data_IF_710856563382
#
_entry.id   IF_710856563382
#
_cell.length_a   1.000
_cell.length_b   1.000
_cell.length_c   1.000
_cell.angle_alpha   90.00
_cell.angle_beta   90.00
_cell.angle_gamma   90.00
#
_symmetry.space_group_name_H-M   'P 1'
#
loop_
_entity.id
_entity.type
_entity.pdbx_description
1 polymer ?
#
# COMPACT_ATOMS: atom_id res chain seq x y z
N UNK A 1 9.05 -21.67 -16.89
CA UNK A 1 8.94 -20.03 -15.57
C UNK A 1 8.29 -20.89 -14.32
N UNK A 2 7.30 -21.31 -14.89
CA UNK A 2 6.29 -21.68 -13.04
C UNK A 2 6.99 -23.09 -12.83
N UNK A 3 7.58 -23.69 -13.35
CA UNK A 3 8.37 -25.10 -12.82
C UNK A 3 9.52 -24.94 -11.59
N UNK A 4 10.21 -23.93 -11.76
CA UNK A 4 11.25 -23.30 -11.06
C UNK A 4 10.61 -22.52 -9.93
N UNK A 5 9.52 -21.46 -10.07
CA UNK A 5 8.90 -21.16 -8.98
C UNK A 5 8.18 -21.90 -7.95
N UNK A 6 7.64 -23.15 -8.66
CA UNK A 6 6.83 -24.38 -7.67
C UNK A 6 8.35 -24.97 -7.10
N UNK A 7 9.59 -25.24 -7.67
CA UNK A 7 10.63 -25.94 -6.73
C UNK A 7 10.94 -24.70 -6.00
N UNK A 8 11.30 -23.35 -6.14
CA UNK A 8 11.64 -22.45 -5.12
C UNK A 8 10.73 -22.43 -4.16
N UNK A 9 9.28 -22.59 -3.99
CA UNK A 9 8.74 -22.46 -3.19
C UNK A 9 8.38 -23.51 -2.13
N UNK A 10 8.62 -24.84 -2.73
CA UNK A 10 9.28 -26.37 -1.92
C UNK A 10 10.32 -25.94 -1.62
N UNK A 11 11.21 -25.44 -1.88
CA UNK A 11 12.64 -25.49 -1.23
C UNK A 11 12.50 -24.70 0.26
N UNK A 12 11.70 -23.33 -0.07
CA UNK A 12 11.50 -22.58 0.90
C UNK A 12 10.79 -23.33 2.28
N UNK A 13 9.77 -24.05 1.88
CA UNK A 13 9.11 -24.65 2.82
C UNK A 13 9.80 -26.10 3.41
N UNK A 14 11.00 -26.53 2.72
CA UNK A 14 11.47 -27.78 3.11
C UNK A 14 12.41 -26.89 4.14
N UNK A 15 13.39 -25.49 3.90
CA UNK A 15 13.94 -24.81 4.64
C UNK A 15 13.32 -24.35 5.56
N UNK A 16 11.87 -24.02 5.87
CA UNK A 16 11.29 -23.35 7.01
C UNK A 16 10.66 -24.91 7.84
N UNK A 17 11.18 -25.80 7.09
CA UNK A 17 10.65 -27.25 7.95
C UNK A 17 12.05 -27.49 8.78
N UNK A 18 12.80 -27.72 7.62
CA UNK A 18 14.57 -27.75 8.67
C UNK A 18 15.21 -26.87 9.02
N UNK A 19 14.68 -25.72 9.20
CA UNK A 19 15.32 -24.23 9.65
C UNK A 19 15.03 -24.73 11.38
N UNK A 20 16.04 -25.67 11.78
CA UNK A 20 16.96 -26.65 13.04
C UNK A 20 15.99 -25.67 14.35
N UNK A 21 14.87 -26.53 14.49
CA UNK A 21 14.33 -26.93 15.72
C UNK A 21 14.88 -27.84 15.90
N UNK A 22 16.57 -27.76 16.77
CA UNK A 22 17.43 -28.62 17.92
C UNK A 22 16.53 -28.30 19.07
N UNK A 23 15.90 -29.30 19.04
CA UNK A 23 15.14 -29.58 20.26
C UNK A 23 16.28 -30.66 21.24
N UNK A 24 16.79 -29.68 22.02
CA UNK A 24 17.52 -29.76 23.34
C UNK A 24 17.15 -29.80 24.51
N UNK A 25 16.17 -30.09 24.65
CA UNK A 25 15.26 -30.40 25.85
C UNK A 25 15.15 -31.50 26.74
N UNK A 26 16.45 -31.29 27.02
CA UNK A 26 16.74 -32.54 28.09
C UNK A 26 16.82 -32.10 29.73
N UNK A 27 15.75 -32.08 30.47
CA UNK A 27 16.17 -32.16 31.61
C UNK A 27 15.81 -30.92 32.73
N UNK A 28 14.98 -30.58 33.70
CA UNK A 28 15.29 -29.82 35.34
C UNK A 28 14.44 -28.63 34.51
N UNK A 29 13.30 -28.57 34.95
CA UNK A 29 12.30 -27.18 35.61
C UNK A 29 12.47 -26.37 35.29
N UNK A 30 11.54 -25.54 34.64
CA UNK A 30 10.58 -24.30 34.84
C UNK A 30 9.49 -24.43 33.82
N UNK A 31 8.54 -24.65 34.52
CA UNK A 31 7.20 -24.93 33.63
C UNK A 31 6.24 -23.55 32.82
N UNK A 32 6.85 -22.53 33.67
CA UNK A 32 6.73 -21.33 32.95
C UNK A 32 7.62 -20.21 31.91
N UNK A 33 8.69 -21.36 31.34
CA UNK A 33 9.44 -21.05 30.39
C UNK A 33 8.78 -21.49 29.09
N UNK A 34 8.39 -22.81 29.11
CA UNK A 34 7.71 -23.35 27.88
C UNK A 34 6.65 -23.08 27.27
N UNK A 35 5.68 -22.05 28.47
CA UNK A 35 4.53 -21.03 27.58
C UNK A 35 4.74 -19.87 27.20
N UNK A 36 5.94 -19.16 27.79
CA UNK A 36 6.72 -18.08 27.32
C UNK A 36 7.07 -18.21 25.68
N UNK A 37 7.64 -19.08 25.58
CA UNK A 37 8.79 -19.24 24.33
C UNK A 37 7.23 -19.50 22.98
N UNK A 38 6.25 -20.41 23.16
CA UNK A 38 5.36 -20.65 22.43
C UNK A 38 4.72 -19.32 22.27
N UNK A 39 4.70 -18.55 22.94
CA UNK A 39 3.69 -17.13 22.59
C UNK A 39 4.59 -16.21 21.92
N UNK A 40 5.97 -15.99 22.37
CA UNK A 40 6.58 -15.42 21.24
C UNK A 40 7.19 -15.96 20.11
N UNK A 41 6.77 -17.27 19.82
CA UNK A 41 6.78 -17.93 18.51
C UNK A 41 5.79 -17.63 17.56
N UNK A 42 4.65 -17.61 18.31
CA UNK A 42 3.81 -16.81 17.56
C UNK A 42 3.49 -15.52 17.23
N UNK A 43 4.12 -14.57 18.45
CA UNK A 43 4.17 -13.42 18.26
C UNK A 43 5.29 -12.65 16.83
N UNK A 44 6.19 -13.82 16.93
CA UNK A 44 7.28 -13.55 15.82
C UNK A 44 6.82 -14.09 14.66
N UNK A 45 6.08 -15.23 14.24
CA UNK A 45 5.52 -14.97 13.12
C UNK A 45 4.43 -14.37 12.71
N UNK A 46 3.52 -13.59 13.78
CA UNK A 46 2.42 -12.23 13.81
C UNK A 46 3.36 -11.45 13.09
N UNK A 47 4.72 -10.61 13.94
CA UNK A 47 5.44 -9.72 13.24
C UNK A 47 5.48 -9.35 11.50
N UNK A 48 6.50 -10.76 11.34
CA UNK A 48 6.65 -11.47 10.17
C UNK A 48 6.04 -11.19 8.94
N UNK A 49 4.81 -11.50 9.34
CA UNK A 49 3.12 -11.61 8.31
C UNK A 49 3.22 -10.26 8.02
N UNK A 50 3.13 -9.55 9.20
CA UNK A 50 3.10 -8.10 8.82
C UNK A 50 3.49 -7.40 8.08
N UNK A 51 4.62 -7.57 8.57
CA UNK A 51 5.91 -6.98 7.59
C UNK A 51 5.64 -7.30 6.15
N UNK A 52 5.91 -8.32 5.72
CA UNK A 52 5.45 -8.82 4.39
C UNK A 52 4.71 -7.94 3.96
N UNK A 53 3.35 -8.50 4.54
CA UNK A 53 2.40 -7.71 4.18
C UNK A 53 1.76 -6.12 3.95
N UNK A 54 2.66 -5.68 5.09
CA UNK A 54 2.56 -3.98 4.94
C UNK A 54 3.57 -3.70 3.68
N UNK A 55 5.25 -4.56 3.61
CA UNK A 55 6.29 -4.52 2.49
C UNK A 55 4.98 -4.38 0.80
N UNK A 56 4.33 -5.66 0.78
CA UNK A 56 3.76 -5.67 -0.19
C UNK A 56 2.73 -4.53 -0.81
N UNK A 57 1.63 -4.04 0.47
CA UNK A 57 0.69 -3.35 0.21
C UNK A 57 1.33 -1.87 -0.48
N UNK A 58 2.80 -1.66 0.70
CA UNK A 58 3.52 -0.47 0.10
C UNK A 58 4.00 0.08 -1.52
N UNK A 59 4.48 -1.50 -2.06
CA UNK A 59 4.63 -1.52 -3.59
C UNK A 59 3.28 -1.76 -3.89
N UNK A 60 2.28 -1.83 -4.06
CA UNK A 60 0.94 -2.03 -5.08
C UNK A 60 0.51 -0.37 -5.22
N UNK A 61 0.50 -0.09 -3.67
CA UNK A 61 0.17 1.51 -3.59
C UNK A 61 1.27 1.99 -4.80
N UNK A 62 2.05 1.94 -4.47
CA UNK A 62 3.21 2.80 -5.50
C UNK A 62 2.46 2.52 -7.26
N UNK A 63 2.49 1.40 -7.71
CA UNK A 63 1.99 0.86 -8.83
C UNK A 63 0.78 1.48 -8.84
N UNK A 64 0.15 1.52 -7.99
CA UNK A 64 -1.10 2.46 -8.31
C UNK A 64 -1.42 3.86 -8.39
N UNK A 65 -0.19 4.61 -7.95
CA UNK A 65 -0.25 6.00 -7.82
C UNK A 65 0.74 6.64 -9.25
N UNK A 66 1.60 5.57 -9.72
CA UNK A 66 2.07 5.65 -10.50
C UNK A 66 1.11 5.95 -12.04
N UNK A 67 0.47 4.73 -11.90
CA UNK A 67 -0.49 4.36 -13.28
C UNK A 67 -1.32 5.73 -13.37
N UNK A 68 -2.27 6.12 -11.94
CA UNK A 68 -2.99 7.29 -11.73
C UNK A 68 -2.29 8.27 -12.51
N UNK A 69 -1.17 8.62 -12.22
CA UNK A 69 -0.78 10.07 -12.41
C UNK A 69 0.38 10.01 -13.70
N UNK A 70 0.13 9.07 -14.46
CA UNK A 70 0.84 8.31 -15.50
C UNK A 70 -0.92 8.89 -16.31
N UNK A 71 -2.02 8.43 -16.07
CA UNK A 71 -3.25 8.50 -16.67
C UNK A 71 -3.69 9.83 -16.61
N UNK A 72 -3.16 10.65 -15.83
CA UNK A 72 -3.34 11.90 -15.21
C UNK A 72 -2.23 12.83 -16.53
N UNK A 73 -0.96 12.90 -16.59
CA UNK A 73 0.07 13.06 -17.70
C UNK A 73 -1.00 13.09 -19.35
N UNK A 74 -1.45 12.02 -19.29
CA UNK A 74 -1.77 11.73 -20.94
C UNK A 74 -3.53 12.68 -20.67
N UNK A 75 -4.04 12.08 -19.86
CA UNK A 75 -5.30 12.87 -20.17
C UNK A 75 -5.66 14.64 -19.86
N UNK A 76 -4.52 15.43 -19.21
CA UNK A 76 -4.16 16.52 -19.53
C UNK A 76 -3.92 16.83 -20.98
N UNK A 77 -2.76 16.38 -21.67
CA UNK A 77 -2.92 16.22 -22.88
C UNK A 77 -4.00 16.23 -23.85
N UNK A 78 -4.71 15.06 -23.72
CA UNK A 78 -6.09 14.95 -24.63
C UNK A 78 -7.33 16.42 -24.32
N UNK A 79 -6.89 16.72 -23.02
CA UNK A 79 -7.93 17.85 -22.54
C UNK A 79 -7.22 19.65 -23.46
N UNK A 80 -6.20 19.24 -23.70
CA UNK A 80 -5.47 20.28 -24.90
C UNK A 80 -5.65 20.51 -26.19
N UNK A 81 -5.98 18.92 -26.92
CA UNK A 81 -6.25 18.68 -27.77
C UNK A 81 -7.97 18.93 -28.12
N UNK A 82 -8.50 18.34 -27.14
CA UNK A 82 -9.55 19.01 -26.98
C UNK A 82 -10.02 20.18 -27.16
N UNK A 83 -9.71 20.99 -26.06
CA UNK A 83 -9.90 22.39 -26.16
C UNK A 83 -9.57 23.26 -27.81
N UNK A 84 -8.30 22.36 -28.61
CA UNK A 84 -8.21 23.11 -29.27
C UNK A 84 -9.13 22.50 -30.69
N UNK A 85 -10.12 21.58 -30.63
CA UNK A 85 -10.39 21.31 -31.41
C UNK A 85 -11.76 22.31 -30.87
N UNK A 86 -12.73 22.55 -30.07
CA UNK A 86 -13.31 23.25 -29.62
C UNK A 86 -13.37 24.64 -30.26
N UNK A 87 -12.20 25.15 -30.42
CA UNK A 87 -12.37 26.40 -30.11
C UNK A 87 -12.16 26.60 -32.19
N UNK A 88 -11.29 25.54 -32.87
CA UNK A 88 -11.23 25.32 -34.49
C UNK A 88 -12.83 24.98 -34.66
N UNK A 89 -13.78 24.67 -34.17
CA UNK A 89 -14.97 24.31 -34.21
C UNK A 89 -15.61 25.69 -34.46
N UNK A 90 -15.55 26.27 -33.01
CA UNK A 90 -16.02 27.30 -32.70
C UNK A 90 -16.07 28.58 -33.89
N UNK A 91 -14.28 28.68 -34.26
CA UNK A 91 -14.03 29.40 -35.10
C UNK A 91 -14.73 29.33 -36.56
N UNK A 92 -14.82 27.78 -37.07
CA UNK A 92 -15.51 27.74 -38.19
C UNK A 92 -17.32 28.21 -38.16
N UNK A 93 -18.18 28.12 -37.28
CA UNK A 93 -19.09 28.37 -37.02
C UNK A 93 -19.19 30.06 -37.07
N UNK A 94 -18.33 30.51 -36.23
CA UNK A 94 -18.68 32.25 -36.16
C UNK A 94 -17.83 33.12 -37.25
N UNK A 95 -17.02 32.38 -37.94
CA UNK A 95 -16.16 33.12 -39.39
C UNK A 95 -16.43 32.91 -40.60
N UNK A 96 -17.46 31.86 -40.40
CA UNK A 96 -17.93 31.10 -41.68
C UNK A 96 -18.55 32.46 -42.49
N UNK A 97 -18.46 32.54 -44.05
CA UNK A 97 -18.88 33.69 -44.61
C UNK A 97 -19.99 32.98 -45.66
N UNK A 98 -20.75 31.57 -45.52
CA UNK A 98 -21.24 31.05 -46.41
C UNK A 98 -22.61 31.81 -46.56
N UNK A 99 -23.19 31.44 -47.84
CA UNK A 99 -24.25 32.83 -47.98
C UNK A 99 -25.30 31.51 -48.60
N UNK A 100 -25.35 30.24 -48.63
CA UNK A 100 -26.43 30.17 -49.15
C UNK A 100 -27.01 28.92 -47.82
N UNK A 101 -26.57 29.12 -46.71
CA UNK A 101 -27.50 28.80 -45.42
C UNK A 101 -26.13 29.06 -44.00
N UNK A 102 -27.30 28.73 -42.74
CA UNK A 102 -26.67 28.96 -41.56
C UNK A 102 -26.74 27.91 -40.72
N UNK A 103 -26.81 26.72 -41.36
CA UNK A 103 -26.91 25.14 -40.13
C UNK A 103 -26.15 24.96 -39.95
N UNK A 104 -24.87 24.56 -40.88
CA UNK A 104 -23.47 23.75 -40.70
C UNK A 104 -22.76 25.25 -39.64
N UNK A 105 -22.83 26.09 -39.82
CA UNK A 105 -22.00 27.22 -39.10
C UNK A 105 -22.84 26.65 -37.42
N UNK A 106 -24.46 26.87 -37.40
CA UNK A 106 -24.63 26.75 -35.99
C UNK A 106 -24.43 25.02 -35.37
N UNK A 107 -24.70 24.36 -36.41
CA UNK A 107 -24.21 22.74 -36.01
C UNK A 107 -22.82 23.22 -35.38
N UNK A 108 -21.96 23.21 -36.33
CA UNK A 108 -20.02 23.55 -35.12
C UNK A 108 -19.55 24.39 -34.15
N UNK A 109 -20.46 25.61 -34.22
CA UNK A 109 -20.71 25.98 -32.96
C UNK A 109 -21.17 25.47 -31.65
N UNK A 110 -22.77 24.84 -31.76
CA UNK A 110 -23.11 23.91 -30.78
C UNK A 110 -22.17 22.78 -30.59
N UNK A 111 -21.64 22.20 -31.40
CA UNK A 111 -20.49 20.74 -30.99
C UNK A 111 -19.64 21.64 -30.18
N UNK A 112 -19.12 22.61 -31.05
CA UNK A 112 -17.62 22.98 -30.11
C UNK A 112 -18.03 23.83 -28.85
N UNK A 113 -18.83 24.21 -28.26
CA UNK A 113 -19.61 24.17 -27.43
C UNK A 113 -19.69 23.18 -25.91
N UNK A 114 -20.15 22.29 -26.97
CA UNK A 114 -20.96 20.72 -26.11
C UNK A 114 -19.43 20.18 -25.59
N UNK A 115 -18.45 19.97 -26.77
CA UNK A 115 -17.13 19.35 -26.86
C UNK A 115 -16.06 20.39 -25.31
N UNK A 116 -15.91 21.20 -25.37
CA UNK A 116 -15.47 22.01 -24.11
C UNK A 116 -16.00 21.82 -22.79
N UNK A 117 -17.27 21.88 -23.04
CA UNK A 117 -17.89 21.14 -21.57
C UNK A 117 -17.27 19.93 -21.06
N UNK A 118 -17.25 19.56 -22.35
CA UNK A 118 -16.69 17.83 -22.18
C UNK A 118 -15.31 17.55 -21.76
N UNK A 119 -14.62 18.59 -22.15
CA UNK A 119 -13.06 18.26 -21.72
C UNK A 119 -12.63 19.20 -20.26
N UNK A 120 -13.68 20.38 -20.12
CA UNK A 120 -13.75 20.66 -18.62
C UNK A 120 -14.16 19.84 -17.42
N UNK A 121 -14.87 18.35 -17.72
CA UNK A 121 -15.13 17.47 -17.05
C UNK A 121 -14.38 16.54 -17.11
N UNK A 122 -13.87 16.60 -18.22
CA UNK A 122 -12.64 16.02 -18.29
C UNK A 122 -11.67 16.58 -17.01
N UNK A 123 -11.07 17.83 -17.01
CA UNK A 123 -10.36 18.05 -16.59
C UNK A 123 -10.75 17.92 -15.18
N UNK A 124 -11.89 17.99 -14.48
CA UNK A 124 -12.20 17.94 -13.05
C UNK A 124 -11.65 16.59 -12.69
N UNK A 125 -12.33 15.44 -13.38
CA UNK A 125 -12.08 14.14 -13.31
C UNK A 125 -10.47 13.73 -12.99
N UNK A 126 -9.41 14.61 -13.56
CA UNK A 126 -8.14 14.32 -14.03
C UNK A 126 -7.70 14.57 -12.08
N UNK A 127 -8.38 15.90 -12.05
CA UNK A 127 -8.08 16.86 -10.88
C UNK A 127 -8.41 15.85 -9.34
N UNK A 128 -9.58 15.08 -9.55
CA UNK A 128 -10.13 14.59 -8.90
C UNK A 128 -9.14 13.05 -8.50
N UNK A 129 -9.03 12.56 -9.10
CA UNK A 129 -7.79 11.74 -9.52
C UNK A 129 -6.14 12.04 -8.94
N UNK A 130 -5.74 13.01 -9.20
CA UNK A 130 -4.63 13.75 -8.24
C UNK A 130 -5.31 13.67 -6.90
N UNK A 131 -5.65 14.57 -6.74
CA UNK A 131 -6.25 15.33 -5.05
C UNK A 131 -6.51 14.07 -4.31
N UNK A 132 -7.66 13.44 -4.76
CA UNK A 132 -8.63 12.78 -3.95
C UNK A 132 -8.04 10.93 -3.75
N UNK A 133 -7.10 10.86 -4.92
CA UNK A 133 -6.67 9.19 -5.13
C UNK A 133 -5.12 9.33 -4.72
N UNK A 134 -4.23 9.99 -6.10
CA UNK A 134 -2.80 9.52 -5.75
C UNK A 134 -1.94 10.31 -4.54
N UNK A 135 -2.48 11.48 -4.15
CA UNK A 135 -1.85 11.95 -3.31
C UNK A 135 -1.73 11.79 -1.99
N UNK A 136 -3.04 11.25 -1.26
CA UNK A 136 -3.24 10.29 0.00
C UNK A 136 -2.54 9.20 -0.33
N UNK A 137 -2.76 8.10 -1.83
CA UNK A 137 -1.63 7.49 -1.38
C UNK A 137 -0.16 7.43 -1.34
N UNK A 138 0.06 8.60 -1.99
CA UNK A 138 1.75 8.91 -2.15
C UNK A 138 1.91 8.95 -0.29
N UNK A 139 1.35 10.25 0.78
CA UNK A 139 1.64 10.25 1.65
C UNK A 139 1.39 8.76 2.47
N UNK A 140 0.48 7.52 2.04
CA UNK A 140 0.85 6.74 3.00
C UNK A 140 1.87 5.48 2.56
N UNK A 141 2.29 6.38 1.22
CA UNK A 141 3.51 5.00 0.78
C UNK A 141 5.10 5.49 1.94
N UNK A 142 4.99 6.81 1.58
CA UNK A 142 6.11 7.72 1.90
C UNK A 142 6.21 8.14 3.52
N UNK A 143 4.75 7.94 4.47
CA UNK A 143 4.77 8.50 5.49
C UNK A 143 5.61 7.60 6.92
N UNK A 144 5.78 9.05 7.53
CA UNK A 144 6.50 8.33 8.78
C UNK A 144 6.04 6.88 9.43
N UNK A 145 4.63 6.76 10.10
CA UNK A 145 4.11 5.60 10.50
C UNK A 145 4.20 4.59 9.98
N UNK A 146 4.41 4.03 8.65
CA UNK A 146 5.08 2.70 8.32
C UNK A 146 6.40 2.74 8.42
N UNK A 147 7.74 3.39 8.72
CA UNK A 147 8.70 3.75 8.78
C UNK A 147 9.45 3.43 10.27
N UNK A 148 8.08 4.13 11.15
CA UNK A 148 8.01 3.98 12.60
C UNK A 148 7.57 2.43 12.77
N UNK A 149 6.85 2.08 12.55
CA UNK A 149 6.11 0.81 12.66
C UNK A 149 7.41 -0.30 12.31
N UNK A 150 8.16 0.17 11.28
CA UNK A 150 9.34 -0.78 10.66
C UNK A 150 10.50 -0.90 11.22
N UNK A 151 10.90 0.07 11.97
CA UNK A 151 11.78 0.69 13.03
C UNK A 151 11.79 0.05 14.29
N UNK A 152 10.39 -0.57 14.81
CA UNK A 152 9.83 -1.26 16.05
C UNK A 152 9.92 -2.18 15.99
N UNK A 153 9.88 -3.16 14.62
CA UNK A 153 9.85 -4.74 14.27
C UNK A 153 11.72 -4.59 14.38
N UNK A 154 12.37 -4.22 13.71
CA UNK A 154 13.82 -4.18 13.13
C UNK A 154 14.40 -3.84 14.66
N UNK A 155 14.16 -3.49 15.65
CA UNK A 155 14.26 -3.27 17.19
C UNK A 155 13.93 -4.42 17.98
N UNK A 156 13.21 -5.31 17.75
CA UNK A 156 12.45 -6.58 18.18
C UNK A 156 13.25 -7.21 17.28
N UNK A 157 13.55 -7.55 16.46
CA UNK A 157 14.36 -8.82 15.57
C UNK A 157 15.79 -8.37 16.62
N UNK A 158 16.62 -7.52 16.47
CA UNK A 158 18.04 -7.34 17.24
C UNK A 158 17.43 -7.91 18.28
N UNK A 159 16.57 -7.55 19.43
CA UNK A 159 16.42 -7.85 20.69
C UNK A 159 16.20 -9.01 21.03
N UNK A 160 15.71 -10.05 20.17
CA UNK A 160 15.55 -11.17 20.18
C UNK A 160 17.01 -12.07 19.78
N UNK A 161 17.80 -11.77 18.82
CA UNK A 161 19.09 -12.40 18.21
C UNK A 161 19.97 -12.18 19.81
N UNK A 162 19.73 -10.83 20.41
CA UNK A 162 20.39 -10.86 21.64
C UNK A 162 20.37 -12.20 23.21
N UNK A 163 18.41 -12.15 22.98
CA UNK A 163 18.11 -13.07 23.88
C UNK A 163 18.65 -14.34 23.68
N UNK A 164 18.89 -14.73 22.42
CA UNK A 164 19.02 -15.99 21.79
C UNK A 164 20.98 -16.27 22.17
N UNK A 165 21.37 -15.39 21.58
CA UNK A 165 23.02 -15.26 22.23
C UNK A 165 23.14 -15.33 23.84
N UNK A 166 22.21 -14.56 24.70
CA UNK A 166 22.44 -15.27 25.85
C UNK A 166 22.15 -16.31 26.37
N UNK A 167 20.95 -17.16 25.76
CA UNK A 167 20.29 -18.23 26.18
C UNK A 167 21.78 -19.51 26.22
N UNK A 168 22.33 -18.81 24.96
CA UNK A 168 23.94 -19.83 24.49
C UNK A 168 24.54 -19.73 25.83
N UNK A 169 25.11 -18.54 25.88
CA UNK A 169 25.67 -18.00 27.02
C UNK A 169 25.58 -18.61 28.48
N UNK A 170 24.21 -18.49 28.97
CA UNK A 170 23.54 -19.54 30.06
C UNK A 170 23.98 -20.75 30.44
N UNK A 171 23.76 -21.39 28.85
CA UNK A 171 23.81 -22.90 28.93
C UNK A 171 25.34 -23.18 28.82
N UNK A 172 26.48 -22.86 28.23
CA UNK A 172 28.11 -22.45 28.66
C UNK A 172 28.36 -22.42 30.10
N UNK A 173 27.47 -21.49 31.00
CA UNK A 173 28.19 -21.26 32.00
C UNK A 173 26.99 -22.35 33.13
N UNK A 174 26.16 -22.64 32.83
CA UNK A 174 25.44 -24.04 33.68
C UNK A 174 26.66 -25.21 33.45
N UNK A 175 27.02 -25.80 31.87
CA UNK A 175 28.12 -26.57 31.88
C UNK A 175 29.54 -26.20 32.61
N UNK A 176 29.69 -25.37 32.85
CA UNK A 176 31.27 -24.74 33.77
C UNK A 176 30.99 -25.08 35.58
N UNK A 177 29.38 -24.37 35.58
CA UNK A 177 28.92 -24.69 37.42
C UNK A 177 29.15 -26.71 37.30
N UNK A 178 28.71 -27.34 36.12
CA UNK A 178 28.40 -28.73 36.59
C UNK A 178 30.37 -28.72 36.48
N UNK A 179 31.25 -28.47 35.92
CA UNK A 179 32.31 -29.01 35.56
C UNK A 179 33.33 -28.45 37.13
N UNK A 180 33.20 -27.89 38.00
CA UNK A 180 33.65 -26.83 38.93
C UNK A 180 32.75 -26.69 40.23
N UNK A 181 31.89 -28.10 40.08
CA UNK A 181 30.85 -27.72 41.30
C UNK A 181 31.55 -27.15 42.82
N UNK A 182 31.35 -26.39 43.48
CA UNK A 182 31.53 -25.65 44.22
C UNK A 182 32.45 -24.19 44.57
N UNK A 183 32.86 -23.52 43.42
CA UNK A 183 33.63 -22.35 42.92
C UNK A 183 32.35 -21.81 42.70
N UNK A 184 32.27 -20.64 44.17
CA UNK A 184 31.56 -19.38 44.09
C UNK A 184 31.32 -18.57 43.10
N UNK A 185 32.77 -18.34 42.32
CA UNK A 185 32.72 -16.85 41.55
C UNK A 185 32.55 -17.69 39.92
N UNK A 186 31.95 -18.97 39.80
CA UNK A 186 31.29 -19.33 38.60
C UNK A 186 30.16 -19.27 38.98
N UNK A 187 29.30 -19.77 40.16
CA UNK A 187 27.82 -19.52 40.50
C UNK A 187 27.60 -18.08 40.36
N UNK A 188 28.00 -17.17 40.79
CA UNK A 188 27.47 -15.73 40.48
C UNK A 188 27.37 -15.03 39.26
N UNK A 189 28.82 -15.61 38.40
CA UNK A 189 28.66 -15.72 36.88
C UNK A 189 27.27 -16.36 36.13
N UNK A 190 27.06 -17.61 36.28
CA UNK A 190 25.51 -18.14 36.18
C UNK A 190 24.32 -17.05 36.23
N UNK A 191 24.58 -17.03 37.85
CA UNK A 191 23.49 -15.83 38.35
C UNK A 191 23.45 -14.42 37.29
N UNK A 192 24.73 -13.87 37.41
CA UNK A 192 24.50 -12.78 36.45
C UNK A 192 23.78 -13.02 35.43
N UNK A 193 24.35 -13.90 34.75
CA UNK A 193 23.62 -14.02 33.12
C UNK A 193 22.08 -14.81 32.48
N UNK A 194 21.67 -15.27 34.10
CA UNK A 194 20.43 -15.52 34.08
C UNK A 194 19.34 -14.40 34.21
N UNK A 195 20.08 -13.58 35.32
CA UNK A 195 19.46 -12.47 35.47
C UNK A 195 19.06 -11.63 34.24
N UNK A 196 20.13 -11.42 33.44
CA UNK A 196 20.34 -10.98 31.77
C UNK A 196 19.63 -11.37 31.04
N UNK A 197 19.47 -12.34 31.41
CA UNK A 197 18.49 -13.15 29.96
C UNK A 197 16.77 -12.66 30.71
N UNK A 198 16.66 -13.00 31.58
CA UNK A 198 15.19 -12.63 31.80
C UNK A 198 14.67 -11.05 32.18
N UNK A 199 15.58 -10.22 32.05
CA UNK A 199 15.82 -8.70 31.80
C UNK A 199 15.28 -8.15 30.23
N UNK A 200 16.25 -9.72 29.10
CA UNK A 200 16.29 -9.21 27.91
C UNK A 200 15.13 -9.94 27.53
N UNK A 201 14.59 -11.24 28.12
CA UNK A 201 13.06 -11.67 27.71
C UNK A 201 11.86 -10.69 28.05
N UNK A 202 11.84 -10.25 29.40
CA UNK A 202 10.56 -9.30 29.59
C UNK A 202 10.58 -7.71 28.66
N UNK A 203 11.73 -7.19 28.23
CA UNK A 203 11.94 -6.39 27.28
C UNK A 203 11.32 -6.60 25.98
N UNK A 204 11.83 -7.86 25.38
CA UNK A 204 12.04 -8.55 23.81
C UNK A 204 10.17 -8.71 23.94
N UNK A 205 9.24 -9.05 25.04
CA UNK A 205 7.94 -9.11 25.41
C UNK A 205 7.28 -7.77 24.83
N UNK A 206 7.29 -6.74 25.71
CA UNK A 206 7.02 -5.37 25.37
C UNK A 206 7.11 -4.82 23.94
N UNK A 207 8.48 -4.66 23.56
CA UNK A 207 8.72 -4.53 22.36
C UNK A 207 8.06 -5.31 21.03
N UNK A 208 7.92 -6.31 21.48
CA UNK A 208 7.46 -7.32 20.29
C UNK A 208 5.95 -6.71 20.79
N UNK A 209 5.21 -6.73 21.35
CA UNK A 209 3.77 -6.24 21.91
C UNK A 209 3.47 -4.58 20.81
N UNK A 210 4.30 -3.96 20.99
CA UNK A 210 4.51 -2.53 20.52
C UNK A 210 4.94 -2.65 19.16
N UNK A 211 5.72 -3.40 18.74
CA UNK A 211 5.67 -4.15 16.88
C UNK A 211 4.38 -4.15 16.39
N UNK A 212 3.97 -5.38 17.15
CA UNK A 212 2.64 -6.23 16.38
C UNK A 212 1.71 -4.76 16.31
N UNK A 213 1.41 -4.39 17.84
CA UNK A 213 0.75 -3.23 17.39
C UNK A 213 0.46 -2.03 16.23
N UNK A 214 1.85 -1.66 16.18
CA UNK A 214 2.16 -0.78 15.42
C UNK A 214 1.68 -0.98 14.08
N UNK A 215 2.66 -2.48 13.74
CA UNK A 215 2.64 -2.79 12.28
C UNK A 215 1.06 -3.31 11.55
N UNK A 216 0.15 -3.83 12.49
CA UNK A 216 -1.41 -3.89 12.45
C UNK A 216 -2.25 -2.92 12.06
N UNK A 217 -1.78 -1.93 13.44
CA UNK A 217 -2.64 -0.32 13.00
C UNK A 217 -1.97 -0.11 11.11
N UNK A 218 -1.34 0.10 10.79
CA UNK A 218 -0.11 0.05 9.53
C UNK A 218 -1.00 -0.22 8.51
N UNK A 219 -0.87 -2.19 8.79
CA UNK A 219 -1.70 -2.79 7.86
C UNK A 219 -3.05 -2.12 7.26
N UNK A 220 -3.99 -2.01 8.87
CA UNK A 220 -5.55 -2.09 8.41
C UNK A 220 -5.88 -0.62 8.15
N UNK A 221 -4.65 0.52 8.09
CA UNK A 221 -4.80 2.24 7.60
C UNK A 221 -4.75 1.60 6.01
N UNK A 222 -3.62 0.93 5.93
CA UNK A 222 -3.34 0.56 4.27
C UNK A 222 -4.22 -0.19 3.58
N UNK A 223 -5.29 -0.65 4.07
CA UNK A 223 -5.92 -1.74 3.73
C UNK A 223 -7.40 -0.43 3.31
N UNK A 224 -8.08 0.16 4.46
CA UNK A 224 -8.44 1.22 4.66
C UNK A 224 -8.47 2.45 3.42
N UNK A 225 -7.68 3.16 3.70
CA UNK A 225 -7.00 4.06 2.57
C UNK A 225 -7.24 3.91 1.15
N UNK A 226 -6.61 2.29 0.85
CA UNK A 226 -6.34 2.23 -0.82
C UNK A 226 -8.07 1.98 -0.92
N UNK A 227 -9.01 0.78 -0.19
CA UNK A 227 -9.77 0.79 -0.76
C UNK A 227 -10.67 2.15 -1.23
N UNK A 228 -10.77 2.67 0.07
CA UNK A 228 -11.36 4.41 0.03
C UNK A 228 -11.15 5.05 -1.25
N UNK A 229 -9.50 5.02 -1.94
CA UNK A 229 -9.10 5.54 -3.09
C UNK A 229 -9.29 5.02 -4.51
N UNK A 230 -9.56 3.59 -3.89
CA UNK A 230 -10.36 2.85 -5.59
C UNK A 230 -11.74 3.17 -5.58
N UNK A 231 -12.51 3.53 -4.61
CA UNK A 231 -13.87 4.06 -5.04
C UNK A 231 -14.20 5.04 -4.94
N UNK A 232 -13.28 6.38 -4.43
CA UNK A 232 -13.50 7.94 -4.97
C UNK A 232 -12.89 7.79 -6.53
N UNK A 233 -11.54 7.15 -6.98
CA UNK A 233 -11.90 6.80 -8.79
C UNK A 233 -12.92 6.38 -9.43
N UNK A 234 -13.43 5.15 -9.23
CA UNK A 234 -14.66 5.21 -9.63
C UNK A 234 -15.75 6.23 -9.70
N UNK A 235 -16.30 6.61 -8.53
CA UNK A 235 -17.12 7.85 -8.28
C UNK A 235 -16.66 8.86 -9.25
N UNK A 236 -15.63 9.20 -9.47
CA UNK A 236 -14.61 10.53 -10.29
C UNK A 236 -15.37 9.70 -11.94
N UNK A 237 -15.11 8.93 -12.01
CA UNK A 237 -15.30 7.86 -13.25
C UNK A 237 -16.37 8.08 -13.35
N UNK A 238 -17.45 7.68 -12.94
CA UNK A 238 -18.67 7.67 -12.79
C UNK A 238 -19.57 9.07 -13.18
N UNK A 239 -19.28 10.47 -12.05
CA UNK A 239 -19.27 11.10 -12.61
C UNK A 239 -19.03 12.18 -13.73
N UNK A 240 -17.72 11.81 -14.28
CA UNK A 240 -17.48 12.34 -15.66
C UNK A 240 -17.87 12.04 -16.46
N UNK A 241 -18.96 10.65 -16.64
CA UNK A 241 -18.96 9.69 -17.88
C UNK A 241 -20.60 9.94 -17.69
N UNK A 242 -21.70 10.37 -16.27
CA UNK A 242 -22.56 11.03 -16.27
C UNK A 242 -22.97 12.36 -16.62
N UNK A 243 -21.94 13.26 -16.41
CA UNK A 243 -21.86 14.44 -17.03
C UNK A 243 -21.75 14.71 -18.58
N UNK A 244 -21.41 14.14 -18.92
CA UNK A 244 -20.61 13.63 -20.21
C UNK A 244 -22.08 13.42 -21.00
N UNK A 245 -22.74 12.16 -20.30
CA UNK A 245 -24.12 12.13 -21.54
C UNK A 245 -25.18 13.15 -21.35
N UNK A 246 -25.58 13.98 -20.19
CA UNK A 246 -26.08 14.89 -19.84
C UNK A 246 -25.71 15.82 -21.03
N UNK A 247 -24.62 15.79 -21.07
CA UNK A 247 -23.82 17.42 -22.22
C UNK A 247 -24.16 16.69 -23.77
N UNK A 248 -24.06 15.55 -23.98
CA UNK A 248 -23.94 14.53 -25.33
C UNK A 248 -25.45 14.58 -26.02
N UNK A 249 -26.84 14.43 -24.93
CA UNK A 249 -28.39 14.28 -25.09
C UNK A 249 -28.41 15.78 -25.53
N UNK A 250 -28.06 17.04 -24.74
CA UNK A 250 -28.30 18.24 -24.73
C UNK A 250 -28.14 18.59 -26.48
N UNK A 251 -26.53 18.34 -26.90
CA UNK A 251 -26.34 18.82 -28.23
C UNK A 251 -27.56 17.86 -29.13
N UNK A 252 -27.93 16.81 -28.93
CA UNK A 252 -28.42 16.33 -29.55
C UNK A 252 -30.22 17.00 -29.78
N UNK A 253 -30.65 17.66 -29.09
CA UNK A 253 -31.50 18.19 -29.14
C UNK A 253 -31.45 19.67 -29.58
N UNK A 254 -30.30 20.27 -29.52
CA UNK A 254 -29.82 21.31 -30.14
C UNK A 254 -29.77 21.51 -32.04
N UNK A 255 -29.42 19.78 -32.00
CA UNK A 255 -28.85 19.67 -33.74
C UNK A 255 -30.13 19.40 -33.94
N UNK A 256 -30.82 18.70 -33.54
CA UNK A 256 -32.26 17.88 -34.19
C UNK A 256 -33.09 19.26 -34.58
N UNK A 257 -33.61 20.10 -33.52
CA UNK A 257 -34.09 21.56 -33.77
C UNK A 257 -33.43 22.49 -35.09
N UNK A 258 -31.91 22.23 -35.43
CA UNK A 258 -31.41 23.14 -36.27
C UNK A 258 -31.76 22.25 -37.47
N UNK A 259 -31.65 21.11 -37.67
CA UNK A 259 -32.08 20.37 -38.72
C UNK A 259 -33.37 20.80 -39.34
N UNK A 260 -34.40 20.69 -38.26
CA UNK A 260 -35.68 21.03 -38.62
C UNK A 260 -36.26 22.21 -39.11
N UNK A 261 -35.25 23.19 -38.27
CA UNK A 261 -35.57 24.65 -38.98
C UNK A 261 -35.08 24.54 -40.06
N UNK A 262 -33.78 23.77 -41.22
CA UNK A 262 -33.33 23.89 -42.05
C UNK A 262 -33.78 23.53 -43.36
N UNK A 263 -35.48 22.42 -42.80
CA UNK A 263 -35.97 22.09 -44.09
C UNK A 263 -37.49 22.32 -44.29
N UNK A 264 -37.62 23.75 -43.81
CA UNK A 264 -38.83 25.20 -43.46
C UNK A 264 -38.36 25.74 -44.40
#
# INVERSE_FOLDING_TARGET
MEALWKQASRLKEQVARQGVFRQFGGAYGNSDNAFTDESEVKLHQRLEKLYLSTRAAKHFQRDVVRGVEGYIVTGSKQVEIGNKLCDDSQKYGIENTCTSGNTLSKAATYYGKARSLIEKERGNMLKAFGTQVAEPLRAMVMGAPLEDARHLAQRYDRMRQEADAQVVEVSRRQNRVRESAGNGEVISKLEAAEFKLEELKSSMVGLGKEAVAAMAAVEAQQQRLTLQRLIAMVEAERTYHQKVLEILDHLEEEHTETLNASVK
#
